data_IF_269941924540
#
_entry.id   IF_269941924540
#
_cell.length_a   1.000
_cell.length_b   1.000
_cell.length_c   1.000
_cell.angle_alpha   90.00
_cell.angle_beta   90.00
_cell.angle_gamma   90.00
#
_symmetry.space_group_name_H-M   'P 1'
#
loop_
_entity.id
_entity.type
_entity.pdbx_description
1 polymer ?
#
# COMPACT_ATOMS: atom_id res chain seq x y z
N UNK A 1 17.76 -11.28 34.99
CA UNK A 1 18.52 -11.92 33.60
C UNK A 1 20.28 -11.75 34.10
N UNK A 2 20.87 -12.56 33.74
CA UNK A 2 22.35 -12.37 33.73
C UNK A 2 23.05 -11.94 32.81
N UNK A 3 24.22 -11.13 33.33
CA UNK A 3 24.84 -9.87 32.20
C UNK A 3 25.13 -10.08 31.56
N UNK A 4 25.78 -11.74 30.83
CA UNK A 4 26.30 -12.07 29.79
C UNK A 4 24.84 -12.33 28.70
N UNK A 5 23.55 -12.53 29.12
CA UNK A 5 23.25 -12.39 28.07
C UNK A 5 22.58 -11.30 27.62
N UNK A 6 22.21 -10.28 28.21
CA UNK A 6 22.07 -8.69 27.76
C UNK A 6 23.11 -8.37 26.68
N UNK A 7 24.50 -8.90 27.04
CA UNK A 7 25.95 -8.41 25.98
C UNK A 7 25.18 -8.84 24.68
N UNK A 8 25.27 -10.57 24.89
CA UNK A 8 25.07 -11.28 23.64
C UNK A 8 23.45 -10.41 22.61
N UNK A 9 22.35 -10.12 23.33
CA UNK A 9 21.63 -9.47 22.81
C UNK A 9 21.60 -8.48 22.35
N UNK A 10 22.57 -7.51 22.71
CA UNK A 10 23.02 -6.34 22.25
C UNK A 10 23.39 -6.62 20.89
N UNK A 11 25.04 -7.56 21.15
CA UNK A 11 25.70 -7.55 19.78
C UNK A 11 25.20 -7.93 18.60
N UNK A 12 23.85 -9.15 19.10
CA UNK A 12 22.96 -10.19 17.68
C UNK A 12 22.24 -8.58 17.35
N UNK A 13 21.75 -7.97 17.76
CA UNK A 13 20.98 -6.95 17.51
C UNK A 13 21.78 -5.93 16.60
N UNK A 14 22.99 -5.73 17.14
CA UNK A 14 23.37 -4.66 16.33
C UNK A 14 24.11 -4.89 14.94
N UNK A 15 24.36 -6.65 15.02
CA UNK A 15 24.47 -7.31 13.49
C UNK A 15 23.23 -7.69 12.74
N UNK A 16 21.79 -7.47 13.39
CA UNK A 16 20.90 -7.96 12.82
C UNK A 16 20.47 -6.49 11.78
N UNK A 17 20.45 -5.15 12.56
CA UNK A 17 20.20 -3.72 12.07
C UNK A 17 21.59 -3.76 10.80
N UNK A 18 22.88 -3.96 10.58
CA UNK A 18 23.75 -3.87 9.88
C UNK A 18 23.17 -4.53 8.53
N UNK A 19 22.93 -5.54 8.64
CA UNK A 19 22.44 -6.41 7.49
C UNK A 19 21.20 -6.14 6.71
N UNK A 20 20.08 -5.16 7.66
CA UNK A 20 18.85 -5.01 6.98
C UNK A 20 18.71 -3.62 6.66
N UNK A 21 20.00 -2.95 6.99
CA UNK A 21 19.92 -1.22 6.60
C UNK A 21 21.31 -1.33 5.37
N UNK A 22 21.90 -2.54 5.08
CA UNK A 22 21.88 -2.05 3.66
C UNK A 22 21.38 -3.11 1.98
N UNK A 23 19.94 -3.38 2.66
CA UNK A 23 18.86 -3.90 1.59
C UNK A 23 18.07 -2.52 1.03
N UNK A 24 18.63 -1.72 -0.11
CA UNK A 24 17.79 -0.68 -0.48
C UNK A 24 16.42 -1.91 -1.40
N UNK A 25 15.55 -1.66 -0.90
CA UNK A 25 14.32 -1.69 -1.45
C UNK A 25 12.96 -1.23 -0.67
N UNK A 26 12.68 -0.08 -0.35
CA UNK A 26 11.22 0.32 0.30
C UNK A 26 10.06 -0.70 -0.50
N UNK A 27 9.72 -1.58 0.55
CA UNK A 27 8.48 -2.24 0.58
C UNK A 27 7.95 -2.80 -0.75
N UNK A 28 8.27 -3.58 -1.45
CA UNK A 28 7.80 -3.58 -3.13
C UNK A 28 6.30 -4.92 -2.58
N UNK A 29 6.73 -5.52 -1.23
CA UNK A 29 5.11 -6.25 -1.10
C UNK A 29 4.20 -4.78 -0.73
N UNK A 30 4.42 -3.86 -0.49
CA UNK A 30 3.29 -2.73 0.21
C UNK A 30 2.65 -1.89 -0.97
N UNK A 31 3.27 -2.09 -2.22
CA UNK A 31 2.40 -1.41 -3.32
C UNK A 31 1.59 -2.89 -4.09
N UNK A 32 0.33 -2.53 -4.09
CA UNK A 32 -0.51 -3.20 -5.28
C UNK A 32 -0.69 -2.83 -6.64
N UNK A 33 -0.24 -3.21 -7.59
CA UNK A 33 0.22 -2.79 -9.00
C UNK A 33 -1.25 -2.66 -9.29
N UNK A 34 -1.79 -2.47 -10.41
CA UNK A 34 -2.78 -2.05 -11.06
C UNK A 34 -3.58 -2.83 -11.82
N UNK A 35 -2.52 -3.81 -12.16
CA UNK A 35 -2.83 -4.47 -13.50
C UNK A 35 -3.66 -5.98 -13.60
N UNK A 36 -4.26 -6.09 -12.28
CA UNK A 36 -4.63 -7.05 -12.13
C UNK A 36 -6.69 -7.13 -12.14
N UNK A 37 -7.08 -7.53 -13.35
CA UNK A 37 -8.16 -6.95 -13.82
C UNK A 37 -8.97 -8.50 -13.41
N UNK A 38 -8.77 -9.72 -13.19
CA UNK A 38 -9.32 -10.46 -12.94
C UNK A 38 -9.26 -10.96 -11.05
N UNK A 39 -10.20 -12.25 -11.15
CA UNK A 39 -10.48 -12.38 -9.53
C UNK A 39 -8.74 -13.76 -9.27
N UNK A 40 -9.06 -14.14 -10.71
CA UNK A 40 -7.43 -15.00 -10.61
C UNK A 40 -6.52 -14.08 -10.07
N UNK A 41 -6.01 -12.69 -10.90
CA UNK A 41 -5.10 -12.19 -11.01
C UNK A 41 -4.84 -11.78 -9.85
N UNK A 42 -5.71 -11.26 -8.75
CA UNK A 42 -5.97 -11.00 -7.41
C UNK A 42 -5.54 -12.07 -6.23
N UNK A 43 -5.96 -13.16 -6.84
CA UNK A 43 -5.41 -14.83 -6.44
C UNK A 43 -3.66 -14.93 -6.19
N UNK A 44 -3.43 -14.54 -7.23
CA UNK A 44 -2.10 -14.30 -7.98
C UNK A 44 -1.16 -13.48 -6.93
N UNK A 45 -1.61 -12.26 -6.76
CA UNK A 45 -1.51 -10.75 -6.31
C UNK A 45 -1.45 -11.00 -4.76
N UNK A 46 -2.03 -11.65 -4.16
CA UNK A 46 -2.22 -12.31 -2.50
C UNK A 46 -1.43 -13.01 -2.29
N UNK A 47 -1.03 -14.61 -2.93
CA UNK A 47 -0.02 -14.68 -2.89
C UNK A 47 1.33 -14.37 -3.12
N UNK A 48 1.76 -13.28 -3.77
CA UNK A 48 3.32 -13.08 -4.20
C UNK A 48 3.01 -11.76 -3.84
N UNK A 49 1.92 -11.15 -2.97
CA UNK A 49 2.25 -10.06 -1.52
C UNK A 49 2.42 -10.70 -0.26
N UNK A 50 2.27 -11.77 0.11
CA UNK A 50 2.35 -12.62 1.23
C UNK A 50 4.23 -13.42 0.81
N UNK A 51 4.53 -13.76 0.05
CA UNK A 51 5.75 -14.30 0.12
C UNK A 51 7.13 -12.80 -0.65
N UNK A 52 6.74 -11.77 -0.92
CA UNK A 52 7.46 -11.17 -0.97
C UNK A 52 8.12 -10.05 0.32
N UNK A 53 6.59 -10.15 1.19
CA UNK A 53 6.82 -9.15 2.31
C UNK A 53 7.64 -9.90 3.61
N UNK A 54 8.98 -9.46 3.64
CA UNK A 54 9.83 -9.82 4.25
C UNK A 54 9.62 -9.84 6.28
N UNK A 55 8.64 -8.58 5.91
CA UNK A 55 8.17 -8.39 7.65
C UNK A 55 6.53 -9.78 7.69
N UNK A 56 6.23 -10.10 6.84
CA UNK A 56 5.38 -11.22 7.04
C UNK A 56 5.80 -12.43 6.95
N UNK A 57 7.21 -12.77 6.24
CA UNK A 57 8.08 -14.13 6.40
C UNK A 57 8.79 -14.00 8.02
N UNK A 58 9.25 -13.00 8.31
CA UNK A 58 9.94 -12.70 9.77
C UNK A 58 8.47 -13.05 10.96
N UNK A 59 7.49 -12.58 10.46
CA UNK A 59 6.53 -12.47 11.60
C UNK A 59 5.65 -14.34 11.91
N UNK A 60 5.73 -14.67 10.53
CA UNK A 60 5.77 -16.43 9.99
C UNK A 60 6.60 -17.00 11.01
N UNK A 61 8.10 -16.76 10.58
CA UNK A 61 9.28 -17.44 11.08
C UNK A 61 9.16 -16.84 12.91
N UNK A 62 8.96 -16.30 13.40
CA UNK A 62 8.86 -15.69 14.89
C UNK A 62 8.10 -16.21 15.18
N UNK A 63 6.29 -16.40 15.11
CA UNK A 63 5.50 -17.42 15.54
C UNK A 63 5.90 -18.77 15.56
N UNK A 64 6.44 -19.35 14.64
CA UNK A 64 6.70 -20.66 14.25
C UNK A 64 7.97 -20.69 15.36
N UNK A 65 8.97 -20.15 15.66
CA UNK A 65 10.21 -20.36 16.49
C UNK A 65 9.34 -20.47 18.27
N UNK A 66 8.33 -19.36 17.96
CA UNK A 66 7.72 -18.95 19.63
C UNK A 66 6.59 -20.11 19.94
N UNK A 67 6.02 -20.69 18.94
CA UNK A 67 4.94 -22.16 19.36
C UNK A 67 6.27 -23.37 19.25
N UNK A 68 7.24 -23.31 18.60
CA UNK A 68 7.99 -24.78 18.53
C UNK A 68 7.54 -26.09 17.80
N UNK A 69 6.03 -25.79 17.23
CA UNK A 69 5.41 -26.85 16.20
C UNK A 69 4.74 -25.91 14.95
N UNK A 70 4.76 -26.75 13.55
CA UNK A 70 4.28 -26.27 12.58
C UNK A 70 2.95 -26.52 12.92
N UNK A 71 2.24 -27.14 12.99
CA UNK A 71 0.79 -27.49 13.53
C UNK A 71 0.28 -26.10 14.19
N UNK A 72 0.69 -25.78 15.57
CA UNK A 72 0.18 -24.40 16.47
C UNK A 72 0.84 -22.93 15.55
N UNK A 73 1.95 -23.58 14.56
CA UNK A 73 2.15 -22.12 14.14
C UNK A 73 1.25 -21.69 12.92
N UNK A 74 0.50 -22.98 12.29
CA UNK A 74 -0.73 -22.75 11.30
C UNK A 74 -1.55 -22.58 12.31
N UNK A 75 -2.32 -22.38 13.05
CA UNK A 75 -3.17 -22.17 13.49
C UNK A 75 -2.83 -21.29 14.07
N UNK A 76 -2.16 -20.39 14.65
CA UNK A 76 -1.95 -19.10 15.00
C UNK A 76 -2.15 -18.42 13.91
N UNK A 77 -1.52 -18.90 12.77
CA UNK A 77 -1.19 -17.88 11.35
C UNK A 77 -2.52 -17.69 10.58
N UNK A 78 -3.35 -19.00 10.77
CA UNK A 78 -5.12 -18.69 10.36
C UNK A 78 -5.90 -18.14 11.05
N UNK A 79 -5.08 -17.92 12.27
CA UNK A 79 -6.33 -16.77 13.52
C UNK A 79 -5.86 -15.34 12.75
N UNK A 80 -4.87 -15.40 12.27
CA UNK A 80 -3.97 -13.56 12.31
C UNK A 80 -4.83 -13.40 10.48
N UNK A 81 -4.67 -14.50 9.46
CA UNK A 81 -5.51 -14.15 8.12
C UNK A 81 -6.91 -14.08 8.36
N UNK A 82 -7.47 -14.98 9.20
CA UNK A 82 -8.73 -14.65 9.29
C UNK A 82 -9.16 -13.28 9.99
N UNK A 83 -9.01 -12.74 11.55
CA UNK A 83 -8.91 -11.40 11.68
C UNK A 83 -8.76 -10.08 10.70
N UNK A 84 -6.85 -10.48 9.82
CA UNK A 84 -6.82 -9.53 8.60
C UNK A 84 -8.06 -9.58 7.68
N UNK A 85 -8.62 -10.98 7.32
CA UNK A 85 -9.85 -10.96 6.39
C UNK A 85 -10.61 -10.35 6.54
N UNK A 86 -11.42 -10.36 7.95
CA UNK A 86 -12.59 -9.67 8.46
C UNK A 86 -12.80 -8.09 8.29
N UNK A 87 -11.04 -7.38 8.62
CA UNK A 87 -11.03 -6.00 8.75
C UNK A 87 -10.62 -5.31 7.33
N UNK A 88 -10.17 -6.53 6.65
CA UNK A 88 -10.08 -6.30 5.04
C UNK A 88 -11.06 -5.64 4.27
N UNK A 89 -12.36 -6.98 4.28
CA UNK A 89 -13.52 -6.81 3.72
C UNK A 89 -14.54 -5.91 4.53
N UNK A 90 -14.52 -5.72 5.76
CA UNK A 90 -15.17 -4.61 6.00
C UNK A 90 -14.88 -3.43 5.95
N UNK A 91 -13.40 -2.84 5.91
CA UNK A 91 -13.32 -1.57 5.32
C UNK A 91 -13.58 -1.63 4.22
N UNK A 92 -13.19 -2.74 3.06
CA UNK A 92 -13.40 -2.21 1.61
C UNK A 92 -14.60 -1.90 1.53
N UNK A 93 -15.58 -2.72 1.95
CA UNK A 93 -17.08 -2.45 1.76
C UNK A 93 -17.81 -1.34 2.58
N UNK A 94 -17.21 -0.83 3.23
CA UNK A 94 -17.54 0.49 4.57
C UNK A 94 -16.67 1.52 3.61
N UNK A 95 -16.04 1.53 2.53
CA UNK A 95 -15.00 2.90 2.50
C UNK A 95 -14.33 3.15 3.86
N UNK A 96 -13.94 2.60 4.34
CA UNK A 96 -13.37 2.92 5.73
C UNK A 96 -11.47 3.23 5.17
N UNK A 97 -11.02 4.46 5.42
CA UNK A 97 -9.74 4.62 5.64
C UNK A 97 -8.92 4.85 6.44
N UNK A 98 -8.26 4.19 6.58
CA UNK A 98 -7.01 4.06 7.99
C UNK A 98 -6.02 4.63 7.03
N UNK A 99 -5.10 5.53 7.92
CA UNK A 99 -3.49 5.89 8.00
C UNK A 99 -2.58 4.66 7.75
N UNK A 100 -2.10 4.81 6.56
CA UNK A 100 -1.75 3.42 6.10
C UNK A 100 -0.15 3.21 7.03
N UNK A 101 0.18 4.27 7.42
CA UNK A 101 1.53 4.37 7.89
C UNK A 101 1.34 4.34 9.48
N UNK A 102 0.04 4.18 9.88
CA UNK A 102 -0.26 4.09 11.51
C UNK A 102 -0.16 2.33 11.51
N UNK A 103 -0.68 2.34 10.21
CA UNK A 103 -0.90 0.37 10.49
C UNK A 103 0.48 -0.14 9.97
N UNK A 104 1.58 0.36 9.38
CA UNK A 104 2.65 -0.26 9.25
C UNK A 104 3.48 -0.38 10.63
N UNK A 105 3.34 1.18 11.17
CA UNK A 105 3.94 0.70 12.59
C UNK A 105 3.28 -0.24 13.50
N UNK A 106 2.03 -0.36 13.14
CA UNK A 106 1.64 -1.77 14.12
C UNK A 106 1.97 -2.76 13.51
N UNK A 107 2.52 -3.27 12.33
CA UNK A 107 2.68 -4.53 11.88
C UNK A 107 4.28 -4.63 11.95
N UNK A 108 5.06 -3.35 12.39
CA UNK A 108 6.32 -2.88 12.44
C UNK A 108 6.78 -3.83 14.25
N UNK A 109 5.39 -3.17 15.17
CA UNK A 109 5.71 -3.54 16.43
C UNK A 109 4.92 -4.94 16.76
N UNK A 110 4.39 -5.73 16.12
CA UNK A 110 4.00 -6.89 15.93
C UNK A 110 5.05 -7.48 15.92
N UNK A 111 6.14 -7.79 14.95
CA UNK A 111 7.49 -8.20 15.21
C UNK A 111 8.47 -8.41 16.75
N UNK A 112 8.30 -6.75 16.95
CA UNK A 112 8.46 -7.10 17.95
C UNK A 112 7.94 -7.29 19.31
N UNK A 113 6.81 -7.59 19.03
CA UNK A 113 5.81 -8.70 20.41
C UNK A 113 6.14 -9.84 20.45
N UNK A 114 6.29 -10.57 19.09
CA UNK A 114 6.91 -11.48 19.09
C UNK A 114 7.68 -12.18 19.67
N UNK A 115 8.86 -11.13 19.56
CA UNK A 115 10.20 -11.64 19.82
C UNK A 115 10.51 -11.20 21.12
N UNK A 116 9.74 -10.46 21.74
CA UNK A 116 9.67 -10.34 23.05
C UNK A 116 9.28 -11.59 23.72
N UNK A 117 7.92 -11.80 23.38
CA UNK A 117 7.38 -12.94 24.24
C UNK A 117 8.34 -14.00 23.73
N UNK A 118 9.09 -14.11 22.70
CA UNK A 118 9.97 -15.00 22.40
C UNK A 118 11.21 -15.40 23.38
N UNK A 119 11.69 -14.23 23.81
CA UNK A 119 13.27 -14.20 24.78
C UNK A 119 12.17 -14.69 26.02
N UNK A 120 11.11 -13.91 26.27
CA UNK A 120 10.73 -13.91 28.29
C UNK A 120 10.14 -15.83 28.54
N UNK A 121 10.04 -16.75 26.80
CA UNK A 121 9.63 -17.87 26.78
C UNK A 121 8.75 -18.64 26.03
N UNK A 122 8.53 -19.57 26.17
CA UNK A 122 7.20 -19.91 25.68
C UNK A 122 5.98 -19.15 25.98
N UNK A 123 4.50 -18.97 25.98
CA UNK A 123 3.79 -18.28 26.46
C UNK A 123 2.95 -19.06 27.08
N UNK A 124 2.75 -18.82 28.62
CA UNK A 124 1.86 -19.77 29.52
C UNK A 124 0.54 -19.87 28.95
N UNK A 125 0.04 -18.55 28.73
CA UNK A 125 -1.68 -19.24 28.40
C UNK A 125 -1.54 -18.97 26.93
N UNK A 126 -1.53 -19.76 26.05
CA UNK A 126 -2.34 -19.79 24.59
C UNK A 126 -3.23 -19.13 23.84
N UNK A 127 -3.94 -18.84 25.21
CA UNK A 127 -5.62 -18.03 24.64
C UNK A 127 -5.14 -16.75 24.63
N UNK A 128 -4.33 -15.94 25.07
CA UNK A 128 -3.85 -14.28 25.32
C UNK A 128 -2.93 -14.13 24.40
N UNK A 129 -1.95 -15.62 23.66
CA UNK A 129 -1.23 -15.32 22.62
C UNK A 129 -2.03 -15.08 21.35
N UNK A 130 -3.05 -16.15 21.38
CA UNK A 130 -3.90 -16.33 20.00
C UNK A 130 -4.57 -15.07 19.41
N UNK A 131 -5.13 -14.32 20.82
CA UNK A 131 -6.33 -12.96 20.95
C UNK A 131 -5.28 -11.75 20.22
N UNK A 132 -3.92 -11.52 20.85
CA UNK A 132 -2.82 -11.04 20.43
C UNK A 132 -2.59 -10.83 19.16
N UNK A 133 -2.48 -12.19 18.24
CA UNK A 133 -1.91 -12.93 16.94
C UNK A 133 -3.52 -12.25 15.96
N UNK A 134 -4.55 -12.38 16.65
CA UNK A 134 -5.53 -12.28 16.03
C UNK A 134 -5.94 -10.84 15.71
N UNK A 135 -5.47 -9.82 17.23
CA UNK A 135 -5.82 -8.56 17.12
C UNK A 135 -4.95 -7.61 16.49
N UNK A 136 -3.79 -8.48 15.59
CA UNK A 136 -2.72 -7.60 15.14
C UNK A 136 -2.83 -7.92 13.77
N UNK A 137 -3.71 -9.46 13.19
CA UNK A 137 -4.53 -9.61 12.33
C UNK A 137 -5.61 -8.44 11.62
N UNK A 138 -6.03 -7.92 12.85
CA UNK A 138 -7.25 -6.68 12.42
C UNK A 138 -7.10 -6.23 11.98
N UNK A 139 -5.71 -5.15 12.95
CA UNK A 139 -4.93 -3.75 12.32
C UNK A 139 -4.62 -4.02 11.13
N UNK A 140 -3.75 -5.49 10.64
CA UNK A 140 -3.03 -5.27 9.58
C UNK A 140 -4.19 -5.14 8.40
N UNK A 141 -5.43 -5.40 8.52
CA UNK A 141 -6.20 -5.83 7.46
C UNK A 141 -6.94 -4.48 6.82
N UNK A 142 -6.59 -3.38 8.01
CA UNK A 142 -7.07 -2.19 7.64
C UNK A 142 -6.01 -1.62 6.49
N UNK A 143 -4.50 -1.97 7.34
CA UNK A 143 -3.96 -0.81 6.03
C UNK A 143 -3.94 -0.80 4.42
N UNK A 144 -4.55 -2.31 4.34
CA UNK A 144 -4.00 -3.00 2.98
C UNK A 144 -5.41 -2.29 2.34
N UNK A 145 -6.74 -2.53 2.84
CA UNK A 145 -7.93 -1.97 2.64
C UNK A 145 -8.06 -0.27 1.92
N UNK A 146 -7.14 0.38 3.00
CA UNK A 146 -6.74 1.43 2.29
C UNK A 146 -6.54 1.77 1.18
N UNK A 147 -5.24 0.36 0.74
CA UNK A 147 -4.42 0.61 -0.57
C UNK A 147 -5.22 0.06 -1.39
N UNK A 148 -5.93 -0.98 -1.11
CA UNK A 148 -6.83 -1.79 -2.61
C UNK A 148 -7.98 -0.63 -2.87
N UNK A 149 -8.81 0.28 -1.76
CA UNK A 149 -9.50 1.40 -2.12
C UNK A 149 -8.74 1.98 -3.09
N UNK A 150 -7.53 2.80 -2.83
CA UNK A 150 -6.91 3.67 -3.53
C UNK A 150 -6.41 3.19 -5.37
N UNK A 151 -6.78 1.79 -5.30
CA UNK A 151 -6.68 1.45 -7.04
C UNK A 151 -8.07 1.38 -7.75
N UNK A 152 -8.75 1.90 -7.03
CA UNK A 152 -10.32 2.58 -7.51
C UNK A 152 -10.79 1.29 -8.65
N UNK A 153 -11.01 0.01 -7.62
CA UNK A 153 -11.70 -1.64 -8.30
C UNK A 153 -13.15 -0.92 -8.12
N UNK A 154 -13.54 -1.19 -9.59
CA UNK A 154 -15.06 -1.25 -9.83
C UNK A 154 -15.73 -2.17 -8.86
N UNK A 155 -17.05 -1.48 -8.48
CA UNK A 155 -17.99 -2.17 -7.69
C UNK A 155 -18.44 -3.46 -7.81
N UNK A 156 -18.18 -4.12 -9.50
CA UNK A 156 -18.26 -4.99 -9.72
C UNK A 156 -17.55 -5.94 -9.29
N UNK A 157 -17.87 -7.06 -8.42
CA UNK A 157 -16.89 -8.20 -8.26
C UNK A 157 -16.02 -7.79 -7.26
N UNK A 158 -16.12 -6.72 -6.52
CA UNK A 158 -14.86 -6.14 -5.39
C UNK A 158 -14.58 -7.59 -4.62
N UNK A 159 -16.12 -7.80 -3.96
CA UNK A 159 -15.50 -9.12 -2.61
C UNK A 159 -14.80 -10.35 -3.47
N UNK A 160 -15.24 -10.43 -4.22
CA UNK A 160 -14.71 -11.62 -5.31
C UNK A 160 -13.30 -11.54 -5.45
N UNK A 161 -12.97 -10.45 -5.56
CA UNK A 161 -11.19 -10.50 -5.84
C UNK A 161 -10.78 -9.78 -4.62
N UNK A 162 -11.11 -9.39 -3.37
CA UNK A 162 -11.10 -9.29 -1.96
C UNK A 162 -11.11 -10.72 -1.54
N UNK A 163 -11.72 -11.56 -1.90
CA UNK A 163 -11.71 -13.13 -0.96
C UNK A 163 -10.72 -13.65 -2.05
N UNK A 164 -10.10 -13.41 -3.09
CA UNK A 164 -10.14 -14.23 -3.75
C UNK A 164 -7.90 -13.84 -3.22
N UNK A 165 -7.96 -12.54 -3.21
CA UNK A 165 -6.64 -12.19 -2.52
C UNK A 165 -6.47 -12.65 -1.34
N UNK A 166 -7.08 -12.95 -0.35
CA UNK A 166 -7.19 -13.48 1.12
C UNK A 166 -6.42 -14.99 0.81
N UNK A 167 -7.13 -15.71 -0.20
CA UNK A 167 -6.61 -17.02 -0.68
C UNK A 167 -5.85 -17.13 -0.87
N UNK A 168 -5.13 -15.86 -1.91
CA UNK A 168 -3.89 -16.67 -2.26
C UNK A 168 -2.69 -15.58 -1.05
N UNK A 169 -3.16 -14.74 -0.31
CA UNK A 169 -2.09 -14.79 0.99
C UNK A 169 -2.21 -15.89 2.03
N UNK A 170 -3.73 -16.53 2.53
CA UNK A 170 -3.10 -17.87 2.99
C UNK A 170 -2.72 -19.13 2.71
N UNK A 171 -2.75 -19.08 1.17
CA UNK A 171 -1.85 -19.86 0.29
C UNK A 171 -0.15 -19.53 0.57
N UNK A 172 0.18 -18.63 0.74
CA UNK A 172 1.36 -18.30 0.79
C UNK A 172 1.76 -18.42 2.17
N UNK A 173 1.33 -18.03 2.96
CA UNK A 173 1.63 -18.34 4.33
C UNK A 173 2.04 -19.83 4.51
N UNK A 174 1.26 -20.74 4.20
CA UNK A 174 1.08 -21.94 4.61
C UNK A 174 2.53 -22.80 3.78
N UNK A 175 2.59 -22.22 2.52
CA UNK A 175 3.67 -22.05 2.02
C UNK A 175 4.94 -22.20 2.55
N UNK A 176 5.34 -20.69 3.18
CA UNK A 176 5.96 -20.19 3.78
C UNK A 176 6.25 -21.35 5.47
N UNK A 177 5.07 -21.60 6.09
CA UNK A 177 5.22 -22.17 7.38
C UNK A 177 5.95 -23.86 6.71
N UNK A 178 5.40 -24.17 5.54
CA UNK A 178 5.79 -25.65 4.97
C UNK A 178 7.42 -25.27 4.80
N UNK A 179 7.90 -24.62 4.55
CA UNK A 179 9.38 -24.10 4.03
C UNK A 179 10.02 -24.03 5.44
N UNK A 180 10.16 -23.23 6.13
CA UNK A 180 10.47 -23.04 7.36
C UNK A 180 10.37 -24.30 8.10
N UNK A 181 9.27 -25.19 8.51
CA UNK A 181 9.16 -26.50 9.08
C UNK A 181 10.58 -27.02 8.45
N UNK A 182 10.60 -27.38 6.92
CA UNK A 182 11.46 -28.15 6.35
C UNK A 182 12.79 -27.36 6.72
N UNK A 183 13.01 -26.37 6.77
CA UNK A 183 14.81 -25.66 6.74
C UNK A 183 14.74 -26.49 8.87
N UNK A 184 13.46 -26.05 9.38
CA UNK A 184 13.53 -26.37 10.90
C UNK A 184 14.15 -27.95 11.36
N UNK A 185 13.74 -28.88 10.38
CA UNK A 185 14.11 -30.65 10.34
C UNK A 185 15.89 -30.05 9.51
N UNK A 186 16.41 -29.47 9.07
CA UNK A 186 17.66 -29.70 8.68
C UNK A 186 18.54 -29.51 9.09
N UNK A 187 18.19 -28.35 10.11
CA UNK A 187 19.09 -27.44 11.62
C UNK A 187 19.62 -28.73 12.44
N UNK A 188 19.16 -29.49 12.45
CA UNK A 188 20.28 -30.42 13.84
C UNK A 188 21.75 -30.91 12.97
N UNK A 189 21.91 -30.69 11.90
CA UNK A 189 23.14 -30.35 11.22
C UNK A 189 23.82 -29.36 11.12
N UNK A 190 23.73 -28.25 11.70
CA UNK A 190 24.49 -27.20 11.70
C UNK A 190 25.16 -27.30 12.86
N UNK A 191 25.93 -26.00 13.43
CA UNK A 191 26.97 -25.93 14.94
C UNK A 191 25.44 -25.07 15.93
N UNK A 192 25.97 -25.75 16.78
CA UNK A 192 25.18 -25.18 18.41
C UNK A 192 24.71 -23.92 18.38
N UNK A 193 25.67 -23.43 17.94
CA UNK A 193 25.91 -21.52 18.47
C UNK A 193 24.64 -21.24 17.10
N UNK A 194 24.31 -21.66 16.10
CA UNK A 194 23.39 -21.39 15.32
C UNK A 194 22.08 -21.93 15.42
N UNK A 195 21.82 -22.71 16.31
CA UNK A 195 20.80 -23.44 17.02
C UNK A 195 20.12 -22.78 18.05
N UNK A 196 20.68 -21.15 18.08
CA UNK A 196 20.30 -20.74 19.70
C UNK A 196 19.11 -19.65 18.86
N UNK A 197 17.80 -19.72 19.48
CA UNK A 197 16.39 -18.99 19.25
C UNK A 197 16.31 -17.87 19.61
N UNK A 198 17.32 -17.35 20.72
CA UNK A 198 17.48 -16.03 21.26
C UNK A 198 17.76 -15.15 20.12
N UNK A 199 19.04 -15.93 18.75
CA UNK A 199 19.25 -14.88 18.09
C UNK A 199 18.65 -14.62 17.23
N UNK A 200 17.46 -15.84 16.37
CA UNK A 200 16.66 -15.13 16.12
C UNK A 200 15.43 -14.17 16.26
N UNK A 201 15.51 -14.21 17.82
CA UNK A 201 14.34 -13.07 18.35
C UNK A 201 15.27 -11.50 18.40
N UNK A 202 16.59 -11.89 18.65
CA UNK A 202 17.10 -10.38 18.50
C UNK A 202 17.40 -9.69 17.15
N UNK A 203 17.47 -11.11 16.58
CA UNK A 203 17.39 -10.25 14.65
C UNK A 203 15.74 -9.61 14.81
N UNK A 204 14.80 -10.65 15.28
CA UNK A 204 13.49 -10.20 14.81
C UNK A 204 12.91 -8.28 15.32
N UNK A 205 13.80 -8.23 16.76
CA UNK A 205 13.65 -7.25 17.75
C UNK A 205 14.48 -5.94 17.20
N UNK A 206 15.71 -6.34 16.53
CA UNK A 206 16.23 -5.33 15.64
C UNK A 206 15.73 -4.96 13.93
N UNK A 207 15.10 -5.88 13.81
CA UNK A 207 14.18 -5.63 12.49
C UNK A 207 13.01 -4.79 12.70
N UNK A 208 12.23 -5.28 13.45
CA UNK A 208 10.56 -4.65 13.92
C UNK A 208 11.14 -3.07 14.76
N UNK A 209 12.22 -3.00 15.76
CA UNK A 209 12.51 -1.59 16.07
C UNK A 209 13.06 -0.75 14.97
N UNK A 210 13.86 -1.03 14.02
CA UNK A 210 14.57 -0.52 12.88
C UNK A 210 13.54 0.15 12.39
N UNK A 211 12.18 -1.01 12.02
CA UNK A 211 11.28 -0.61 11.07
C UNK A 211 10.41 0.44 11.84
N UNK A 212 9.86 -0.04 12.67
CA UNK A 212 9.44 1.00 13.70
C UNK A 212 10.00 2.82 13.56
N UNK A 213 11.19 2.55 14.25
CA UNK A 213 11.68 3.69 13.78
C UNK A 213 12.09 4.88 12.50
N UNK A 214 12.73 4.04 11.72
CA UNK A 214 11.77 4.84 10.43
C UNK A 214 10.85 4.88 10.28
N UNK A 215 10.13 4.22 9.70
CA UNK A 215 8.54 4.73 9.83
C UNK A 215 8.36 5.78 11.17
N UNK A 216 8.58 5.92 12.23
CA UNK A 216 8.07 6.63 13.23
C UNK A 216 9.17 8.15 12.76
N UNK A 217 10.18 8.26 11.94
CA UNK A 217 10.90 9.55 10.99
C UNK A 217 10.36 9.59 10.27
N UNK A 218 10.28 9.10 9.06
CA UNK A 218 10.04 9.21 7.73
C UNK A 218 8.47 9.14 7.31
N UNK A 219 7.52 8.70 8.45
CA UNK A 219 6.44 8.33 7.96
C UNK A 219 4.93 9.02 8.59
N UNK A 220 5.90 10.53 8.34
CA UNK A 220 5.09 11.55 8.59
C UNK A 220 4.06 12.00 7.64
N UNK A 221 4.27 11.00 6.31
CA UNK A 221 3.12 12.09 5.29
C UNK A 221 1.91 10.98 5.81
N UNK A 222 1.26 12.07 7.07
CA UNK A 222 0.13 11.41 6.67
C UNK A 222 -1.06 12.25 5.32
N UNK A 223 -1.77 11.79 4.84
CA UNK A 223 -2.48 12.04 3.95
C UNK A 223 -3.42 13.37 4.76
N UNK A 224 -3.56 14.89 4.85
CA UNK A 224 -3.70 15.77 5.23
C UNK A 224 -4.90 15.01 6.18
N UNK A 225 -5.53 14.88 7.14
CA UNK A 225 -6.60 14.69 7.78
C UNK A 225 -7.14 16.34 8.23
N UNK A 226 -7.81 16.78 7.61
CA UNK A 226 -8.39 18.63 7.43
C UNK A 226 -7.51 19.22 6.89
N UNK A 227 -7.62 19.47 5.58
CA UNK A 227 -7.62 20.88 5.28
C UNK A 227 -6.26 22.03 5.54
N UNK A 228 -5.09 21.02 4.80
CA UNK A 228 -4.33 22.26 4.25
C UNK A 228 -4.54 22.22 2.80
N UNK A 229 -5.19 23.17 2.56
CA UNK A 229 -5.64 23.29 0.85
C UNK A 229 -4.38 24.14 0.52
N UNK A 230 -3.38 23.01 -0.03
CA UNK A 230 -2.22 23.70 -0.85
C UNK A 230 -2.83 24.90 -1.67
N UNK A 231 -2.38 26.01 -2.14
CA UNK A 231 -3.00 26.59 -3.72
C UNK A 231 -1.73 26.65 -4.34
N UNK A 232 -2.32 26.31 -5.67
CA UNK A 232 -1.38 26.32 -6.76
C UNK A 232 -1.98 27.76 -7.04
N UNK A 233 -0.97 28.88 -7.59
CA UNK A 233 -2.02 30.01 -7.62
C UNK A 233 -3.29 30.14 -7.21
N UNK A 234 -4.00 30.00 -8.05
CA UNK A 234 -6.02 30.46 -7.40
C UNK A 234 -6.70 29.10 -7.42
N UNK A 235 -5.94 27.70 -7.90
CA UNK A 235 -6.13 26.50 -8.26
C UNK A 235 -6.25 26.22 -6.40
N UNK A 236 -6.99 25.68 -5.77
CA UNK A 236 -7.09 24.79 -4.55
C UNK A 236 -7.08 23.55 -5.03
N UNK A 237 -6.18 22.73 -3.86
CA UNK A 237 -5.75 21.46 -3.99
C UNK A 237 -6.72 20.47 -2.95
N UNK A 238 -7.28 19.29 -3.14
CA UNK A 238 -7.65 18.67 -2.79
C UNK A 238 -7.11 17.20 -2.78
N UNK A 239 -7.29 16.17 -1.55
CA UNK A 239 -7.52 14.78 -2.49
C UNK A 239 -7.88 14.68 -3.18
N UNK A 240 -7.86 13.50 -4.77
CA UNK A 240 -8.75 13.32 -5.25
C UNK A 240 -9.85 12.11 -4.87
N UNK A 241 -11.17 12.67 -4.78
CA UNK A 241 -12.63 11.91 -4.45
C UNK A 241 -13.51 11.60 -5.74
N UNK A 242 -13.01 11.82 -7.08
CA UNK A 242 -13.06 11.56 -8.01
C UNK A 242 -13.49 10.10 -8.51
N UNK A 243 -14.10 9.30 -9.01
CA UNK A 243 -14.47 8.27 -9.43
C UNK A 243 -14.43 7.65 -10.62
N UNK A 244 -13.43 7.19 -11.91
CA UNK A 244 -13.42 7.19 -13.20
C UNK A 244 -13.93 5.88 -13.65
N UNK A 245 -14.71 5.26 -14.31
CA UNK A 245 -14.58 3.83 -14.77
C UNK A 245 -13.02 3.57 -15.58
N UNK A 246 -12.81 2.32 -14.95
CA UNK A 246 -11.31 1.63 -15.40
C UNK A 246 -11.45 1.25 -17.13
N UNK A 247 -12.57 0.91 -17.20
CA UNK A 247 -13.32 0.25 -19.02
C UNK A 247 -12.69 0.98 -19.80
N UNK A 248 -11.87 0.89 -20.92
CA UNK A 248 -11.93 1.59 -22.05
C UNK A 248 -10.83 1.09 -22.85
N UNK A 249 -10.66 2.21 -24.20
CA UNK A 249 -9.44 2.03 -24.54
C UNK A 249 -8.81 3.52 -24.35
N UNK A 250 -7.34 3.50 -24.88
CA UNK A 250 -7.29 5.58 -24.27
C UNK A 250 -7.94 6.25 -25.52
N UNK A 251 -8.17 7.54 -25.41
CA UNK A 251 -8.56 8.26 -25.88
C UNK A 251 -8.01 8.23 -27.40
N UNK A 252 -8.97 8.56 -28.44
CA UNK A 252 -8.53 8.64 -29.39
C UNK A 252 -7.28 10.21 -30.30
N UNK A 253 -7.63 11.18 -29.27
CA UNK A 253 -6.97 12.28 -29.61
C UNK A 253 -7.31 12.62 -27.67
N UNK A 254 -6.16 14.15 -27.39
CA UNK A 254 -6.00 14.51 -26.43
C UNK A 254 -7.10 15.75 -25.82
N UNK A 255 -7.42 16.39 -26.85
CA UNK A 255 -8.69 17.40 -26.39
C UNK A 255 -9.99 17.28 -26.85
N UNK A 256 -11.27 17.13 -26.01
CA UNK A 256 -12.69 17.31 -26.76
C UNK A 256 -13.26 18.94 -26.42
N UNK A 257 -13.54 19.52 -27.39
CA UNK A 257 -14.23 20.57 -27.70
C UNK A 257 -15.35 20.63 -26.47
N UNK A 258 -16.33 21.93 -26.64
CA UNK A 258 -17.63 22.44 -25.71
C UNK A 258 -18.38 21.23 -26.03
N UNK A 259 -18.68 20.87 -27.57
CA UNK A 259 -19.75 20.08 -28.33
C UNK A 259 -19.06 18.44 -28.59
N UNK A 260 -18.35 18.03 -27.68
CA UNK A 260 -17.79 17.05 -28.11
C UNK A 260 -17.40 15.99 -26.72
N UNK A 261 -18.61 14.78 -26.97
CA UNK A 261 -18.23 14.26 -25.66
C UNK A 261 -16.94 13.12 -25.37
N UNK A 262 -16.33 13.50 -24.75
CA UNK A 262 -14.96 12.77 -24.09
C UNK A 262 -15.63 11.40 -23.84
N UNK A 263 -14.46 10.20 -24.03
CA UNK A 263 -14.42 8.86 -23.65
C UNK A 263 -14.66 8.69 -21.99
N UNK A 264 -15.73 9.30 -21.20
CA UNK A 264 -15.17 9.31 -19.15
C UNK A 264 -14.90 7.72 -18.90
N UNK A 265 -15.44 6.91 -19.47
CA UNK A 265 -15.56 5.54 -19.26
C UNK A 265 -13.68 5.36 -19.43
N UNK A 266 -12.50 5.97 -20.33
CA UNK A 266 -11.70 5.91 -20.48
C UNK A 266 -10.79 6.59 -19.32
N UNK A 267 -11.21 7.44 -18.68
CA UNK A 267 -10.08 8.15 -17.90
C UNK A 267 -9.69 7.24 -16.54
N UNK A 268 -10.50 6.43 -15.95
CA UNK A 268 -9.67 5.49 -15.27
C UNK A 268 -8.54 4.94 -15.56
N UNK A 269 -8.67 4.39 -16.48
CA UNK A 269 -7.54 3.61 -17.45
C UNK A 269 -6.26 4.39 -17.49
N UNK A 270 -6.39 5.92 -17.90
CA UNK A 270 -5.60 6.44 -18.37
C UNK A 270 -4.90 7.44 -17.16
N UNK A 271 -5.59 7.30 -16.22
CA UNK A 271 -5.24 8.44 -14.92
C UNK A 271 -4.69 6.84 -14.15
N UNK A 272 -4.54 6.05 -14.01
CA UNK A 272 -3.58 4.75 -14.35
C UNK A 272 -2.33 4.39 -14.57
N UNK A 273 -2.52 4.86 -15.82
CA UNK A 273 -1.31 5.34 -16.87
C UNK A 273 -0.40 6.29 -16.31
N UNK A 274 -1.08 7.16 -15.49
CA UNK A 274 -0.45 8.51 -15.05
C UNK A 274 -0.59 9.69 -15.63
N UNK A 275 -1.92 9.74 -16.42
CA UNK A 275 -1.92 10.96 -17.24
C UNK A 275 -2.89 12.26 -16.09
N UNK A 276 -3.20 13.25 -16.61
CA UNK A 276 -3.68 14.30 -15.83
C UNK A 276 -5.35 14.80 -17.03
N UNK A 277 -6.62 14.45 -16.11
CA UNK A 277 -7.50 14.96 -17.09
C UNK A 277 -7.77 16.73 -16.45
N UNK A 278 -8.36 17.50 -17.25
CA UNK A 278 -8.59 18.47 -17.40
C UNK A 278 -10.02 18.66 -18.15
N UNK A 279 -10.70 19.27 -17.05
CA UNK A 279 -12.04 19.41 -16.96
C UNK A 279 -12.34 21.01 -17.29
N UNK A 280 -13.22 21.32 -18.21
CA UNK A 280 -14.09 22.47 -18.59
C UNK A 280 -15.17 22.65 -19.22
N UNK A 281 -15.87 23.78 -18.20
CA UNK A 281 -17.23 24.23 -18.75
C UNK A 281 -17.06 24.40 -20.13
N UNK A 282 -18.24 24.04 -20.76
CA UNK A 282 -18.37 24.22 -21.87
C UNK A 282 -18.46 25.84 -22.32
N UNK A 283 -19.61 26.07 -21.39
CA UNK A 283 -19.72 27.62 -21.79
C UNK A 283 -18.42 28.97 -21.31
N UNK A 284 -17.17 27.88 -21.51
CA UNK A 284 -15.51 28.81 -21.20
C UNK A 284 -15.50 29.76 -22.33
N UNK A 285 -14.85 31.05 -22.50
CA UNK A 285 -14.68 31.60 -23.52
C UNK A 285 -13.66 31.06 -24.47
N UNK A 286 -13.85 31.67 -25.87
CA UNK A 286 -13.46 30.38 -27.09
C UNK A 286 -11.46 30.74 -27.02
N UNK A 287 -11.29 32.10 -25.99
CA UNK A 287 -10.25 32.07 -26.45
C UNK A 287 -9.60 31.31 -25.55
N UNK A 288 -10.18 31.24 -23.92
CA UNK A 288 -9.34 30.17 -23.29
C UNK A 288 -9.66 28.99 -23.38
N UNK A 289 -11.05 28.30 -24.18
CA UNK A 289 -10.91 27.13 -24.51
C UNK A 289 -9.38 26.79 -25.71
N UNK A 290 -9.43 27.70 -26.53
CA UNK A 290 -7.62 27.83 -27.46
C UNK A 290 -6.57 27.98 -26.78
N UNK A 291 -6.47 28.24 -25.78
CA UNK A 291 -5.33 28.37 -24.94
C UNK A 291 -5.48 26.95 -23.99
N UNK A 292 -6.39 26.10 -23.48
CA UNK A 292 -6.43 25.09 -22.77
C UNK A 292 -6.09 24.06 -23.78
N UNK A 293 -6.61 24.16 -24.96
CA UNK A 293 -6.29 23.23 -25.99
C UNK A 293 -4.73 23.11 -26.80
N UNK A 294 -4.19 24.38 -26.78
CA UNK A 294 -2.82 24.66 -26.68
C UNK A 294 -1.71 24.02 -25.56
N UNK A 295 -2.39 24.00 -24.42
CA UNK A 295 -1.90 23.69 -23.34
C UNK A 295 -1.73 22.23 -23.50
N UNK A 296 -2.79 21.17 -23.69
CA UNK A 296 -2.97 19.84 -23.68
C UNK A 296 -2.75 19.32 -24.29
N UNK A 297 -2.16 20.24 -25.71
CA UNK A 297 -1.62 19.40 -27.03
C UNK A 297 0.01 19.20 -26.88
N UNK A 298 0.63 20.45 -25.92
CA UNK A 298 1.61 20.90 -25.69
C UNK A 298 2.36 19.31 -25.69
N UNK A 299 3.35 18.89 -26.46
CA UNK A 299 4.33 17.64 -25.80
C UNK A 299 5.03 18.14 -24.60
N UNK A 300 5.41 19.38 -23.97
CA UNK A 300 5.83 19.78 -22.83
C UNK A 300 4.93 19.51 -21.85
N UNK A 301 3.53 19.39 -21.75
CA UNK A 301 2.59 19.09 -20.89
C UNK A 301 2.73 17.83 -19.86
N UNK A 302 3.09 16.64 -21.18
CA UNK A 302 3.52 15.49 -20.65
C UNK A 302 1.83 14.82 -21.20
N UNK A 303 1.33 14.12 -19.99
CA UNK A 303 0.14 13.08 -20.98
C UNK A 303 -0.64 13.35 -20.27
N UNK A 304 -1.56 14.64 -21.15
CA UNK A 304 -2.67 15.28 -20.45
C UNK A 304 -3.72 14.82 -21.47
N UNK A 305 -4.96 15.25 -20.91
CA UNK A 305 -6.56 15.26 -21.60
C UNK A 305 -7.25 16.41 -21.49
N UNK A 306 -8.05 16.73 -22.07
CA UNK A 306 -9.03 18.06 -21.98
C UNK A 306 -10.05 17.47 -22.00
N UNK A 307 -11.42 18.10 -21.38
CA UNK A 307 -12.79 17.22 -20.92
C UNK A 307 -14.06 18.29 -21.37
N UNK A 308 -14.66 18.63 -22.06
CA UNK A 308 -15.90 19.25 -21.75
C UNK A 308 -16.59 18.97 -21.04
N UNK A 309 -17.04 19.41 -19.68
CA UNK A 309 -18.21 18.64 -18.77
C UNK A 309 -19.32 19.76 -18.41
N UNK A 310 -20.71 19.68 -18.82
CA UNK A 310 -21.46 19.79 -18.84
C UNK A 310 -21.92 20.26 -17.02
N UNK A 311 -22.57 21.47 -16.94
CA UNK A 311 -23.09 21.82 -15.43
C UNK A 311 -21.58 22.18 -14.24
N UNK A 312 -20.50 22.15 -14.85
CA UNK A 312 -19.06 22.35 -14.44
C UNK A 312 -18.90 24.26 -13.64
N UNK A 313 -18.90 24.03 -12.75
CA UNK A 313 -18.76 25.24 -11.88
C UNK A 313 -17.34 26.43 -11.90
N UNK A 314 -16.24 25.54 -12.26
CA UNK A 314 -14.68 25.66 -12.05
C UNK A 314 -14.66 26.41 -13.26
N UNK A 315 -14.09 27.05 -13.84
CA UNK A 315 -13.20 27.19 -15.13
C UNK A 315 -12.14 26.56 -15.70
N UNK A 316 -11.34 25.67 -14.78
CA UNK A 316 -10.32 24.38 -15.02
C UNK A 316 -10.87 23.58 -13.31
N UNK A 317 -10.57 22.62 -14.27
CA UNK A 317 -10.82 21.83 -12.71
C UNK A 317 -9.63 20.43 -13.33
N UNK A 318 -8.09 20.04 -12.62
CA UNK A 318 -7.44 19.16 -12.90
C UNK A 318 -7.22 17.70 -12.18
N UNK A 319 -6.98 16.69 -12.69
CA UNK A 319 -7.40 15.64 -11.63
C UNK A 319 -6.06 14.59 -11.91
N UNK A 320 -5.64 14.17 -11.22
CA UNK A 320 -4.48 13.24 -11.44
C UNK A 320 -4.74 11.91 -10.57
N UNK A 321 -3.98 11.01 -10.17
CA UNK A 321 -3.57 9.67 -9.70
C UNK A 321 -4.58 9.76 -8.07
N UNK A 322 -4.13 10.85 -7.74
CA UNK A 322 -3.92 11.37 -5.80
C UNK A 322 -4.60 12.75 -5.49
N UNK A 323 -4.67 13.27 -6.82
CA UNK A 323 -5.01 15.41 -6.15
C UNK A 323 -6.11 15.66 -6.99
N UNK A 324 -6.68 16.58 -6.68
CA UNK A 324 -7.51 17.19 -7.66
C UNK A 324 -7.48 18.54 -7.29
N UNK A 325 -7.26 19.53 -8.20
CA UNK A 325 -6.79 20.97 -8.40
C UNK A 325 -7.92 21.53 -9.10
N UNK A 326 -9.12 22.37 -8.42
CA UNK A 326 -10.14 23.40 -8.62
C UNK A 326 -9.73 24.68 -8.67
N UNK A 327 -9.85 25.34 -10.31
CA UNK A 327 -9.24 26.77 -9.90
C UNK A 327 -10.33 27.60 -9.97
N UNK A 328 -10.60 28.77 -9.52
CA UNK A 328 -11.93 29.56 -9.00
C UNK A 328 -11.71 30.71 -10.55
N UNK A 329 -10.59 31.07 -10.82
CA UNK A 329 -10.39 31.27 -12.19
C UNK A 329 -9.87 30.64 -13.18
N UNK A 330 -9.62 31.09 -14.82
CA UNK A 330 -8.79 30.62 -15.19
C UNK A 330 -7.67 30.78 -14.82
N UNK A 331 -6.83 29.96 -14.53
CA UNK A 331 -5.43 29.97 -13.73
C UNK A 331 -4.82 28.77 -15.10
N UNK A 332 -4.17 28.87 -16.43
CA UNK A 332 -3.16 28.12 -17.45
C UNK A 332 -2.09 27.89 -16.51
N UNK A 333 -0.89 29.00 -15.42
CA UNK A 333 -0.17 28.51 -14.70
C UNK A 333 -0.17 27.66 -13.88
N UNK A 334 -1.07 27.75 -12.92
CA UNK A 334 -1.08 26.68 -12.21
C UNK A 334 -1.82 25.35 -12.27
N UNK A 335 -2.41 25.58 -13.59
CA UNK A 335 -2.26 24.19 -14.43
C UNK A 335 -1.15 23.39 -14.72
N UNK A 336 -0.31 24.34 -15.54
CA UNK A 336 0.90 24.16 -15.55
C UNK A 336 2.10 23.41 -14.99
N UNK A 337 1.71 24.68 -13.58
CA UNK A 337 2.62 23.71 -12.15
C UNK A 337 2.13 22.14 -11.60
N UNK A 338 0.75 22.35 -11.72
CA UNK A 338 0.10 21.23 -11.52
C UNK A 338 0.66 19.89 -11.68
N UNK A 339 0.93 19.69 -13.29
CA UNK A 339 1.35 18.81 -14.48
C UNK A 339 2.44 18.59 -14.42
N UNK A 340 3.36 19.94 -13.99
CA UNK A 340 4.86 19.30 -13.38
C UNK A 340 5.89 18.88 -12.43
N UNK A 341 4.45 19.06 -11.53
CA UNK A 341 4.72 18.41 -10.22
C UNK A 341 4.61 17.27 -10.17
N UNK A 342 3.27 16.89 -11.01
CA UNK A 342 2.82 15.14 -10.84
C UNK A 342 3.84 14.82 -11.89
N UNK A 343 4.33 15.08 -12.87
CA UNK A 343 5.06 14.57 -13.72
C UNK A 343 6.70 14.05 -13.14
N UNK A 344 6.84 14.86 -12.40
CA UNK A 344 8.76 15.08 -11.26
C UNK A 344 8.00 13.64 -10.52
N UNK A 345 7.01 13.10 -10.06
CA UNK A 345 6.80 12.21 -9.37
C UNK A 345 7.13 11.15 -9.69
N UNK A 346 7.55 10.04 -9.39
CA UNK A 346 7.77 8.56 -9.82
C UNK A 346 6.46 8.19 -10.02
N UNK A 347 5.33 8.05 -9.04
CA UNK A 347 4.17 7.63 -8.89
C UNK A 347 3.73 7.85 -10.18
N UNK A 348 3.51 9.25 -11.06
CA UNK A 348 3.39 9.54 -12.30
C UNK A 348 3.47 8.27 -13.67
N UNK A 349 4.65 7.60 -13.51
CA UNK A 349 5.47 7.04 -15.22
C UNK A 349 4.09 5.39 -14.52
N UNK A 350 3.57 5.14 -16.10
CA UNK A 350 3.09 4.19 -16.15
C UNK A 350 3.67 2.51 -15.63
N UNK A 351 3.24 1.45 -15.18
CA UNK A 351 3.84 0.16 -14.91
C UNK A 351 4.45 -0.18 -16.28
N UNK A 352 5.70 -0.43 -16.24
CA UNK A 352 5.85 -0.79 -17.57
C UNK A 352 5.92 -2.70 -17.00
#
# INVERSE_FOLDING_TARGET
>A
MPPRRVARLATAAVTGCVVLLGAPAPASAHGIGAGAESVTDFLTLGFTHMIAGWDHLLFIAGVLIVTGTGRRAATMISLFALGHSVTLIAATLAGWRVNATFVDMVIALSLVAVAVIGLMGRPQRWRWFAAMVLGFGLIHGLGLSTRLQALGLPPDGQLARVVAFNVGVELGQLLAIGVFVLIGRGLPRLPQRLRNPDLAYAALLAAGGAATIVLAVTGSDDPPSTAEVSSMGDCQLRARTETYPQSGVHPMKDFFGPGEKAPDTAFGHVIGDGFVIVHYPPTLPAEQVAQLKAFVEDPASGRVVGSAVDGQAEPIKLVNAYDTAECTTFDLDGARQFTRTWFADPRSKPVE
#
